data_IF_066820826404
#
_entry.id   IF_066820826404
#
_cell.length_a   1.000
_cell.length_b   1.000
_cell.length_c   1.000
_cell.angle_alpha   90.00
_cell.angle_beta   90.00
_cell.angle_gamma   90.00
#
_symmetry.space_group_name_H-M   'P 1'
#
loop_
_entity.id
_entity.type
_entity.pdbx_description
1 polymer ?
#
# COMPACT_ATOMS: atom_id res chain seq x y z
N UNK A 1 -17.37 -11.02 11.63
CA UNK A 1 -18.36 -10.87 10.29
C UNK A 1 -18.23 -8.99 9.34
N UNK A 2 -18.26 -8.02 9.99
CA UNK A 2 -18.44 -7.09 9.44
C UNK A 2 -16.67 -6.71 9.17
N UNK A 3 -15.46 -6.78 9.86
CA UNK A 3 -14.11 -6.83 9.47
C UNK A 3 -14.10 -8.01 8.18
N UNK A 4 -14.51 -8.94 7.74
CA UNK A 4 -14.26 -10.32 7.09
C UNK A 4 -15.02 -9.70 5.66
N UNK A 5 -16.59 -8.85 5.58
CA UNK A 5 -16.94 -8.69 4.71
C UNK A 5 -16.06 -7.45 4.10
N UNK A 6 -15.55 -6.49 5.02
CA UNK A 6 -14.74 -5.15 4.61
C UNK A 6 -13.67 -5.73 3.89
N UNK A 7 -12.55 -6.54 4.49
CA UNK A 7 -11.75 -7.48 3.73
C UNK A 7 -12.35 -8.30 2.31
N UNK A 8 -13.14 -8.96 2.04
CA UNK A 8 -14.05 -9.42 0.62
C UNK A 8 -14.05 -8.49 -0.61
N UNK A 9 -14.80 -7.32 0.62
CA UNK A 9 -15.05 -6.73 -0.51
C UNK A 9 -13.79 -5.93 -1.14
N UNK A 10 -13.19 -5.33 -0.20
CA UNK A 10 -11.64 -4.50 -0.45
C UNK A 10 -10.24 -5.46 -1.51
N UNK A 11 -10.70 -7.29 -1.60
CA UNK A 11 -10.09 -7.75 -2.21
C UNK A 11 -10.75 -7.52 -3.60
N UNK A 12 -12.31 -7.75 -3.76
CA UNK A 12 -12.97 -7.57 -5.04
C UNK A 12 -12.65 -6.97 -5.48
N UNK A 13 -12.34 -5.06 -4.89
CA UNK A 13 -12.20 -4.27 -5.28
C UNK A 13 -10.51 -4.17 -6.12
N UNK A 14 -9.57 -4.47 -5.24
CA UNK A 14 -8.61 -4.91 -5.41
C UNK A 14 -8.12 -5.09 -6.73
N UNK A 15 -8.99 -6.40 -7.19
CA UNK A 15 -8.65 -7.53 -7.98
C UNK A 15 -9.45 -6.57 -9.50
N UNK A 16 -10.56 -6.36 -8.89
CA UNK A 16 -11.13 -5.89 -10.40
C UNK A 16 -10.69 -4.24 -10.55
N UNK A 17 -9.84 -3.28 -10.09
CA UNK A 17 -9.09 -2.21 -10.19
C UNK A 17 -7.67 -2.42 -10.99
N UNK A 18 -7.01 -3.41 -10.36
CA UNK A 18 -6.13 -3.73 -11.30
C UNK A 18 -6.39 -4.32 -12.61
N UNK A 19 -7.21 -5.20 -12.74
CA UNK A 19 -7.99 -6.03 -14.02
C UNK A 19 -8.26 -5.03 -14.97
N UNK A 20 -9.24 -3.80 -14.50
CA UNK A 20 -9.46 -2.85 -15.28
C UNK A 20 -8.57 -1.84 -16.22
N UNK A 21 -8.04 -1.42 -15.19
CA UNK A 21 -6.91 -0.24 -15.19
C UNK A 21 -5.84 -0.61 -15.39
N UNK A 22 -5.11 -1.71 -15.41
CA UNK A 22 -3.87 -1.99 -15.55
C UNK A 22 -3.77 -1.97 -17.02
N UNK A 23 -2.53 -1.38 -18.03
CA UNK A 23 -2.35 -1.72 -19.22
C UNK A 23 -1.90 -3.17 -19.47
N UNK A 24 -2.64 -4.42 -20.08
CA UNK A 24 -1.80 -5.39 -20.50
C UNK A 24 -0.48 -5.49 -21.14
N UNK A 25 -0.04 -4.12 -21.94
CA UNK A 25 1.29 -4.06 -22.93
C UNK A 25 2.28 -4.05 -21.45
N UNK A 26 1.98 -3.42 -20.54
CA UNK A 26 2.91 -3.53 -19.51
C UNK A 26 2.93 -4.03 -18.30
N UNK A 27 2.12 -5.61 -18.03
CA UNK A 27 1.75 -6.01 -17.50
C UNK A 27 2.90 -6.52 -16.40
N UNK A 28 3.83 -7.05 -17.07
CA UNK A 28 5.03 -7.21 -16.22
C UNK A 28 5.50 -6.35 -15.57
N UNK A 29 5.74 -4.99 -15.90
CA UNK A 29 6.23 -3.95 -14.85
C UNK A 29 5.05 -3.51 -13.73
N UNK A 30 3.87 -3.71 -13.57
CA UNK A 30 3.06 -3.50 -12.53
C UNK A 30 2.57 -4.98 -11.80
N UNK A 31 2.91 -5.89 -12.27
CA UNK A 31 3.00 -7.09 -11.63
C UNK A 31 4.29 -6.91 -10.53
N UNK A 32 5.33 -6.81 -11.11
CA UNK A 32 6.75 -6.57 -10.11
C UNK A 32 7.01 -5.71 -9.21
N UNK A 33 5.76 -4.52 -9.42
CA UNK A 33 5.77 -3.22 -8.68
C UNK A 33 4.70 -3.67 -7.36
N UNK A 34 3.47 -4.66 -7.72
CA UNK A 34 2.48 -5.05 -6.86
C UNK A 34 3.48 -6.27 -6.28
N UNK A 35 4.01 -7.03 -6.76
CA UNK A 35 5.23 -7.73 -5.80
C UNK A 35 6.28 -7.45 -5.05
N UNK A 36 7.11 -6.43 -5.48
CA UNK A 36 8.05 -5.77 -4.50
C UNK A 36 7.29 -4.68 -3.60
N UNK A 37 6.18 -3.49 -3.90
CA UNK A 37 5.21 -3.07 -3.08
C UNK A 37 4.78 -4.14 -1.58
N UNK A 38 4.50 -5.48 -2.26
CA UNK A 38 3.89 -6.65 -0.96
C UNK A 38 4.67 -6.85 -0.28
N UNK A 39 6.09 -6.91 -0.30
CA UNK A 39 7.39 -7.23 0.40
C UNK A 39 7.74 -6.24 1.04
N UNK A 40 7.65 -4.96 0.61
CA UNK A 40 8.33 -4.11 1.37
C UNK A 40 7.56 -3.79 2.27
N UNK A 41 5.79 -3.48 2.00
CA UNK A 41 4.85 -3.04 2.83
C UNK A 41 4.83 -4.45 4.55
N UNK A 42 5.17 -5.56 3.94
CA UNK A 42 5.34 -6.35 5.31
C UNK A 42 6.51 -6.24 5.77
N UNK A 43 7.39 -5.91 5.53
CA UNK A 43 8.71 -5.83 6.44
C UNK A 43 8.63 -4.32 7.34
N UNK A 44 8.24 -3.41 7.44
CA UNK A 44 8.03 -2.03 7.51
C UNK A 44 6.49 -2.27 8.41
N UNK A 45 5.67 -3.42 7.88
CA UNK A 45 4.62 -3.32 8.74
C UNK A 45 5.66 -4.75 10.18
N UNK A 46 6.11 -5.79 9.43
CA UNK A 46 6.86 -6.40 10.68
C UNK A 46 7.76 -5.37 12.02
N UNK A 47 8.00 -4.91 11.29
CA UNK A 47 8.67 -3.39 12.13
C UNK A 47 8.39 -2.69 13.49
N UNK A 48 7.03 -2.03 12.60
CA UNK A 48 5.70 -1.29 13.50
C UNK A 48 5.49 -2.48 14.88
N UNK A 49 4.47 -3.74 13.93
CA UNK A 49 4.23 -4.14 14.59
C UNK A 49 5.15 -5.06 16.34
N UNK A 50 6.37 -5.20 15.73
CA UNK A 50 7.33 -5.71 16.63
C UNK A 50 7.89 -4.71 17.29
N UNK A 51 7.78 -3.44 17.79
CA UNK A 51 8.05 -1.88 18.51
C UNK A 51 6.42 -1.78 18.68
N UNK A 52 5.64 -2.11 18.69
CA UNK A 52 4.12 -2.41 19.34
C UNK A 52 3.25 -0.52 19.24
N UNK A 53 3.99 -0.47 18.01
CA UNK A 53 3.13 0.88 17.29
C UNK A 53 1.89 0.66 17.06
N UNK A 54 2.00 -0.29 16.24
CA UNK A 54 0.37 -1.40 15.98
C UNK A 54 0.13 -2.51 16.15
N UNK A 55 -1.60 -2.51 16.30
CA UNK A 55 -1.68 -3.97 16.41
C UNK A 55 -2.80 -4.82 15.58
N UNK A 56 -3.07 -5.74 15.30
CA UNK A 56 -3.99 -6.24 14.25
C UNK A 56 -5.40 -6.98 15.10
N UNK A 57 -5.98 -6.34 16.08
CA UNK A 57 -6.71 -7.19 16.64
C UNK A 57 -7.55 -8.30 15.99
N UNK A 58 -8.23 -8.01 14.70
CA UNK A 58 -8.75 -9.33 13.49
C UNK A 58 -7.61 -9.53 12.69
N UNK A 59 -7.50 -10.80 12.67
CA UNK A 59 -6.29 -11.40 12.02
C UNK A 59 -6.78 -12.45 11.03
N UNK A 60 -6.30 -12.54 9.70
CA UNK A 60 -6.84 -13.87 9.14
C UNK A 60 -5.93 -15.14 9.21
N UNK A 61 -4.83 -14.83 9.76
CA UNK A 61 -3.94 -15.64 9.75
C UNK A 61 -3.32 -15.82 11.42
N UNK A 62 -4.28 -15.83 12.35
CA UNK A 62 -3.69 -15.20 13.85
C UNK A 62 -2.62 -16.82 14.31
N UNK A 63 -3.16 -17.48 13.94
CA UNK A 63 -2.02 -18.54 14.37
C UNK A 63 -0.24 -18.29 13.83
N UNK A 64 -0.33 -17.99 12.67
CA UNK A 64 1.19 -17.69 12.13
C UNK A 64 1.64 -16.46 12.20
N UNK A 65 0.80 -15.07 12.14
CA UNK A 65 0.85 -13.99 12.46
C UNK A 65 0.59 -12.71 12.89
N UNK A 66 1.16 -12.21 13.61
CA UNK A 66 0.25 -10.94 14.29
C UNK A 66 -0.17 -9.42 13.27
N UNK A 67 0.09 -9.61 12.00
CA UNK A 67 0.46 -8.46 10.96
C UNK A 67 -0.62 -9.10 10.41
N UNK A 68 -1.91 -7.90 9.67
CA UNK A 68 -3.05 -8.09 8.73
C UNK A 68 -2.13 -8.66 7.50
N UNK A 69 -2.78 -9.81 7.22
CA UNK A 69 -2.17 -10.13 5.80
C UNK A 69 -2.86 -9.57 4.43
N UNK A 70 -4.12 -9.41 4.28
CA UNK A 70 -5.35 -8.59 3.51
C UNK A 70 -4.50 -7.10 2.87
N UNK A 71 -4.44 -6.37 3.78
CA UNK A 71 -3.70 -5.04 4.18
C UNK A 71 -2.58 -5.27 3.23
N UNK A 72 -1.77 -5.75 3.26
CA UNK A 72 -0.40 -5.53 3.41
C UNK A 72 0.25 -6.67 2.17
N UNK A 73 -0.85 -7.47 1.77
CA UNK A 73 -0.27 -8.22 0.08
C UNK A 73 -1.40 -7.79 -0.76
N UNK A 74 -2.88 -7.58 -0.53
CA UNK A 74 -3.42 -7.15 -1.82
C UNK A 74 -4.35 -5.60 -1.64
N UNK A 75 -3.99 -5.05 -0.67
CA UNK A 75 -4.70 -3.73 -0.64
C UNK A 75 -3.96 -2.37 -0.80
N UNK A 76 -2.57 -2.80 0.09
CA UNK A 76 -1.76 -1.75 -0.32
C UNK A 76 -0.73 -1.81 -1.73
N UNK A 77 -0.58 -3.15 -1.98
CA UNK A 77 0.39 -3.43 -3.33
C UNK A 77 -0.26 -2.47 -4.15
N UNK A 78 -1.85 -3.11 -4.15
CA UNK A 78 -2.99 -2.33 -5.20
C UNK A 78 -2.60 -1.17 -5.33
N UNK A 79 -2.76 -0.19 -4.03
CA UNK A 79 -2.59 1.37 -4.31
C UNK A 79 -1.49 1.73 -4.78
N UNK A 80 -0.58 0.65 -4.55
CA UNK A 80 0.91 1.40 -4.82
C UNK A 80 0.99 1.19 -6.75
N UNK A 81 0.35 0.11 -7.36
CA UNK A 81 0.34 -0.11 -8.33
C UNK A 81 -0.27 1.17 -9.02
N UNK A 82 -1.62 2.14 -8.44
CA UNK A 82 -2.01 3.02 -8.64
C UNK A 82 -1.25 4.11 -8.67
N UNK A 83 -0.46 4.34 -7.90
CA UNK A 83 0.51 5.61 -7.49
C UNK A 83 1.45 5.83 -8.57
N UNK A 84 2.17 4.50 -8.98
CA UNK A 84 3.09 4.15 -10.23
C UNK A 84 2.10 4.37 -11.36
N UNK A 85 0.89 3.85 -11.77
CA UNK A 85 0.65 4.00 -13.00
C UNK A 85 -0.01 5.39 -13.48
N UNK A 86 -0.69 6.10 -12.31
CA UNK A 86 -0.86 7.58 -12.71
C UNK A 86 0.45 8.70 -12.05
N UNK A 87 1.31 7.95 -12.00
CA UNK A 87 2.55 9.06 -11.77
C UNK A 87 2.95 9.83 -12.79
N UNK A 88 3.15 10.98 -12.89
CA UNK A 88 3.67 11.99 -13.81
C UNK A 88 4.65 12.35 -13.68
N UNK A 89 5.01 11.71 -14.88
CA UNK A 89 6.88 11.31 -15.24
C UNK A 89 7.02 12.55 -15.70
N UNK A 90 6.66 12.96 -16.92
CA UNK A 90 6.94 13.97 -18.01
C UNK A 90 6.47 15.27 -17.38
N UNK A 91 6.13 15.77 -16.21
CA UNK A 91 5.92 17.03 -15.12
C UNK A 91 6.72 17.31 -14.52
N UNK A 92 7.01 18.67 -13.95
CA UNK A 92 7.98 19.17 -13.05
C UNK A 92 8.12 18.66 -11.65
N UNK A 93 8.94 19.12 -11.00
CA UNK A 93 9.03 18.67 -9.46
C UNK A 93 7.55 18.52 -8.44
N UNK A 94 6.93 19.81 -8.76
CA UNK A 94 6.22 20.56 -7.39
C UNK A 94 4.69 19.34 -7.79
N UNK A 95 4.54 19.15 -9.51
CA UNK A 95 3.53 18.03 -9.92
C UNK A 95 3.47 16.54 -8.97
N UNK A 96 5.02 16.01 -9.13
CA UNK A 96 5.14 14.68 -8.38
C UNK A 96 5.08 14.64 -7.30
N UNK A 97 5.63 16.06 -6.70
CA UNK A 97 5.53 16.11 -5.02
C UNK A 97 3.99 16.20 -4.73
N UNK A 98 2.89 16.93 -5.55
CA UNK A 98 1.79 17.35 -5.06
C UNK A 98 0.70 15.69 -5.27
N UNK A 99 1.34 15.09 -6.20
CA UNK A 99 0.84 13.62 -6.39
C UNK A 99 1.08 12.28 -5.54
N UNK A 100 2.67 13.02 -5.33
CA UNK A 100 3.07 12.26 -3.95
C UNK A 100 2.71 12.28 -2.39
N UNK A 101 2.42 13.62 -2.01
CA UNK A 101 0.90 13.82 -0.85
C UNK A 101 -0.33 13.57 -1.01
N UNK A 102 -0.93 13.65 -2.37
CA UNK A 102 -2.13 12.94 -2.42
C UNK A 102 -2.42 11.33 -2.19
N UNK A 103 -2.02 10.76 -3.04
CA UNK A 103 -1.55 9.61 -2.70
C UNK A 103 -0.72 8.91 -0.98
N UNK A 104 0.10 9.60 0.07
CA UNK A 104 0.02 9.88 1.06
C UNK A 104 -0.96 9.79 1.89
N UNK A 105 -1.70 11.77 1.59
CA UNK A 105 -3.27 11.78 2.25
C UNK A 105 -3.85 10.33 2.23
N UNK A 106 -4.47 9.96 0.95
CA UNK A 106 -5.41 9.13 0.82
C UNK A 106 -4.84 7.67 1.57
N UNK A 107 -3.86 7.19 1.79
CA UNK A 107 -3.48 6.15 2.48
C UNK A 107 -4.08 6.36 3.76
N UNK A 108 -3.26 7.54 3.94
CA UNK A 108 -3.37 8.14 5.66
C UNK A 108 -4.89 7.86 6.26
N UNK A 109 -5.90 8.68 5.08
CA UNK A 109 -7.38 8.61 5.66
C UNK A 109 -8.11 6.75 5.45
N UNK A 110 -7.31 6.24 4.61
CA UNK A 110 -7.96 5.14 4.52
C UNK A 110 -7.84 4.26 6.12
N UNK A 111 -6.52 3.89 6.43
CA UNK A 111 -5.65 3.83 7.93
C UNK A 111 -6.63 4.28 8.77
N UNK A 112 -6.78 6.11 8.90
CA UNK A 112 -7.60 6.11 10.47
C UNK A 112 -9.05 5.69 9.84
N UNK A 113 -9.31 5.65 8.98
CA UNK A 113 -10.80 4.93 8.97
C UNK A 113 -11.08 3.92 9.31
N UNK A 114 -10.28 2.22 9.08
CA UNK A 114 -9.86 1.13 9.40
C UNK A 114 -9.27 1.19 11.48
N UNK A 115 -8.71 2.20 11.50
CA UNK A 115 -8.72 2.41 12.84
C UNK A 115 -10.02 2.62 13.50
N UNK A 116 -10.84 4.07 13.25
CA UNK A 116 -12.03 4.18 13.59
C UNK A 116 -12.95 3.92 13.96
N UNK A 117 -13.71 2.65 12.67
CA UNK A 117 -14.73 1.90 12.25
C UNK A 117 -14.48 0.53 11.81
N UNK A 118 -12.87 -0.09 12.41
CA UNK A 118 -13.16 -1.65 12.33
C UNK A 118 -11.98 -1.96 13.09
N UNK A 119 -12.17 -3.47 13.16
CA UNK A 119 -10.64 -3.89 14.23
C UNK A 119 -9.70 -4.14 13.26
N UNK A 120 -9.60 -3.58 12.10
CA UNK A 120 -8.99 -4.52 11.15
C UNK A 120 -7.20 -3.66 11.73
N UNK A 121 -7.31 -2.69 12.17
CA UNK A 121 -5.79 -1.98 12.61
C UNK A 121 -6.22 -1.26 14.08
N UNK A 122 -5.88 -1.49 14.83
CA UNK A 122 -5.31 -0.24 16.08
C UNK A 122 -4.05 0.14 16.30
N UNK A 123 -3.99 1.92 16.53
CA UNK A 123 -2.88 2.35 16.81
C UNK A 123 -3.07 2.70 18.05
N UNK A 124 -1.83 2.21 18.95
CA UNK A 124 -1.67 2.15 19.98
C UNK A 124 -0.17 3.34 20.44
N UNK A 125 0.63 3.46 20.07
CA UNK A 125 1.74 4.63 20.24
C UNK A 125 1.90 5.05 18.60
N UNK A 126 0.76 5.49 17.92
CA UNK A 126 1.23 5.64 16.69
C UNK A 126 0.50 6.80 16.27
N UNK A 127 1.25 7.90 15.42
CA UNK A 127 0.55 9.53 15.58
C UNK A 127 0.43 9.65 13.93
N UNK A 128 -0.69 9.99 13.41
CA UNK A 128 -0.45 10.40 12.31
C UNK A 128 0.54 10.73 11.56
N UNK A 129 0.93 11.66 12.07
CA UNK A 129 2.59 12.20 11.58
C UNK A 129 3.59 10.97 10.83
N UNK A 130 3.67 10.03 11.86
CA UNK A 130 4.42 8.81 11.70
C UNK A 130 4.07 8.15 10.37
N UNK A 131 2.28 8.02 10.28
CA UNK A 131 2.08 7.50 8.95
C UNK A 131 2.20 8.00 7.81
N UNK A 132 2.33 9.51 8.06
CA UNK A 132 2.75 9.97 6.49
C UNK A 132 4.15 10.27 6.25
N UNK A 133 5.13 10.55 7.44
CA UNK A 133 6.54 10.74 7.09
C UNK A 133 7.05 9.09 6.57
N UNK A 134 6.47 7.84 7.03
CA UNK A 134 6.62 6.28 6.46
C UNK A 134 6.33 6.23 5.35
N UNK A 135 4.92 6.61 4.60
CA UNK A 135 3.90 6.59 4.15
C UNK A 135 5.16 7.05 2.45
N UNK A 136 5.56 8.26 2.94
CA UNK A 136 6.70 9.12 1.76
C UNK A 136 7.60 8.27 1.46
N UNK A 137 8.76 7.40 2.67
CA UNK A 137 9.31 6.44 2.61
C UNK A 137 9.19 5.46 1.50
N UNK A 138 7.97 4.67 2.10
CA UNK A 138 7.67 3.58 1.27
C UNK A 138 7.50 3.95 0.16
N UNK A 139 6.68 4.87 -0.78
CA UNK A 139 5.79 5.27 -1.79
C UNK A 139 7.10 6.02 -2.81
N UNK A 140 8.29 6.35 -2.41
CA UNK A 140 9.32 6.81 -2.47
C UNK A 140 10.43 5.97 -2.92
N UNK A 141 10.30 4.78 -2.13
CA UNK A 141 11.67 3.10 -2.00
C UNK A 141 10.23 2.65 -3.65
N UNK A 142 9.62 2.39 -3.80
CA UNK A 142 8.45 1.95 -4.44
C UNK A 142 8.68 2.79 -5.89
N UNK A 143 8.81 3.66 -5.82
CA UNK A 143 8.99 4.68 -6.89
C UNK A 143 9.82 4.39 -7.99
N UNK A 144 10.97 4.56 -6.74
CA UNK A 144 12.79 4.10 -7.19
C UNK A 144 12.76 3.22 -7.89
N UNK A 145 12.43 1.72 -6.99
CA UNK A 145 12.58 0.33 -7.96
C UNK A 145 11.94 0.08 -9.45
N UNK A 146 10.30 0.88 -9.13
CA UNK A 146 9.42 0.62 -10.39
C UNK A 146 10.49 0.80 -11.38
N UNK A 147 10.49 2.29 -11.23
CA UNK A 147 10.86 3.74 -12.54
C UNK A 147 12.58 2.78 -12.65
N UNK A 148 13.18 2.46 -12.02
CA UNK A 148 14.61 1.86 -12.19
C UNK A 148 14.28 0.42 -13.01
N UNK A 149 13.55 -0.75 -12.92
CA UNK A 149 13.40 -1.54 -12.86
C UNK A 149 12.58 -1.74 -14.70
N UNK A 150 11.33 -0.53 -14.67
CA UNK A 150 11.15 -0.20 -16.14
C UNK A 150 12.15 0.64 -17.31
N UNK A 151 12.80 0.90 -16.58
CA UNK A 151 14.30 1.49 -17.84
C UNK A 151 14.66 0.01 -17.89
N UNK A 152 15.25 -1.40 -17.02
CA UNK A 152 15.85 -1.94 -17.95
C UNK A 152 15.08 -2.80 -18.41
N UNK A 153 13.60 -2.57 -18.84
CA UNK A 153 12.67 -3.48 -19.82
C UNK A 153 12.47 -2.74 -21.08
N UNK A 154 12.96 -1.45 -20.80
CA UNK A 154 13.34 -0.79 -22.43
C UNK A 154 14.27 -0.45 -22.64
N UNK A 155 15.66 -1.30 -22.31
CA UNK A 155 16.77 -2.09 -23.05
C UNK A 155 16.69 -3.17 -23.81
#
# INVERSE_FOLDING_TARGET
>A
MINTLILIISWLLSISLLWVFTPRKQLRYYVITFLFSSTVAWAFEYIQVSFGLIEFPYREFEKASKMSFSLHYAIYPTFCVFYILYFPVSQGKVKKFLHTCLFNLLLALYTFLLNKYSSLIEFKHWNFFYSIGINFILLYTIKRFAFWFKKGLNE
#
